data_IF_843512954281
#
_entry.id   IF_843512954281
#
_cell.length_a   1.000
_cell.length_b   1.000
_cell.length_c   1.000
_cell.angle_alpha   90.00
_cell.angle_beta   90.00
_cell.angle_gamma   90.00
#
_symmetry.space_group_name_H-M   'P 1'
#
loop_
_entity.id
_entity.type
_entity.pdbx_description
1 polymer ?
#
# COMPACT_ATOMS: atom_id res chain seq x y z
N UNK A 1 -2.69 -14.74 -4.19
CA UNK A 1 -1.39 -13.92 -4.38
C UNK A 1 -1.89 -12.40 -4.09
N UNK A 2 -0.97 -11.91 -2.87
CA UNK A 2 -1.11 -10.63 -2.64
C UNK A 2 -0.21 -9.63 -3.98
N UNK A 3 -0.56 -8.72 -4.15
CA UNK A 3 0.50 -7.49 -5.33
C UNK A 3 1.47 -6.95 -4.88
N UNK A 4 2.84 -7.86 -4.71
CA UNK A 4 3.99 -6.91 -3.81
C UNK A 4 4.00 -5.47 -4.51
N UNK A 5 3.86 -5.35 -5.53
CA UNK A 5 4.17 -3.78 -6.33
C UNK A 5 2.90 -2.73 -5.45
N UNK A 6 2.17 -3.50 -5.57
CA UNK A 6 0.38 -2.25 -4.70
C UNK A 6 0.81 -2.60 -3.64
N UNK A 7 1.32 -3.58 -2.47
CA UNK A 7 1.36 -3.33 -1.09
C UNK A 7 2.47 -2.52 -0.86
N UNK A 8 3.68 -2.30 -1.98
CA UNK A 8 5.01 -1.23 -1.98
C UNK A 8 4.88 -0.07 -2.45
N UNK A 9 3.95 0.35 -3.18
CA UNK A 9 3.31 1.70 -3.37
C UNK A 9 2.50 2.40 -2.42
N UNK A 10 1.53 1.34 -2.38
CA UNK A 10 0.69 1.68 -0.48
C UNK A 10 1.59 2.21 0.81
N UNK A 11 2.46 1.00 1.03
CA UNK A 11 3.68 1.48 1.85
C UNK A 11 4.15 2.81 2.06
N UNK A 12 4.83 3.40 0.48
CA UNK A 12 5.65 4.57 0.22
C UNK A 12 4.90 5.48 0.28
N UNK A 13 2.80 5.79 0.47
CA UNK A 13 2.66 6.57 0.04
C UNK A 13 1.45 7.69 1.14
N UNK A 14 1.53 8.54 1.29
CA UNK A 14 1.03 9.91 2.02
C UNK A 14 -0.07 9.18 2.97
N UNK A 15 -1.01 7.94 2.86
CA UNK A 15 -2.55 7.62 3.25
C UNK A 15 -1.79 7.02 4.55
N UNK A 16 -2.86 7.65 5.40
CA UNK A 16 -2.08 6.91 6.92
C UNK A 16 -3.26 6.36 7.28
N UNK A 17 -2.93 4.99 8.54
CA UNK A 17 -3.58 4.05 8.75
C UNK A 17 -4.79 4.49 9.68
N UNK A 18 -4.38 5.56 10.39
CA UNK A 18 -5.79 6.28 11.11
C UNK A 18 -6.72 7.00 10.16
N UNK A 19 -6.50 7.21 9.29
CA UNK A 19 -7.35 7.76 8.49
C UNK A 19 -8.50 7.00 8.06
N UNK A 20 -9.65 6.74 7.88
CA UNK A 20 -10.58 6.00 7.70
C UNK A 20 -11.16 6.25 6.25
N UNK A 21 -9.87 5.44 5.32
CA UNK A 21 -9.46 4.58 4.17
C UNK A 21 -11.04 4.19 3.34
N UNK A 22 -10.94 4.33 2.01
CA UNK A 22 -12.05 3.66 1.26
C UNK A 22 -11.03 2.88 0.35
N UNK A 23 -11.61 1.90 -0.50
CA UNK A 23 -10.93 0.98 -1.36
C UNK A 23 -10.39 2.00 -2.64
N UNK A 24 -11.04 3.34 -2.90
CA UNK A 24 -11.11 4.50 -3.85
C UNK A 24 -10.08 5.26 -3.50
N UNK A 25 -9.82 5.52 -2.33
CA UNK A 25 -8.73 6.27 -1.95
C UNK A 25 -7.37 5.90 -1.75
N UNK A 26 -7.36 4.34 -1.62
CA UNK A 26 -6.19 3.02 -1.59
C UNK A 26 -5.48 2.92 -2.93
N UNK A 27 -6.60 2.99 -4.06
CA UNK A 27 -6.44 2.82 -5.25
C UNK A 27 -5.59 3.90 -5.15
N UNK A 28 -6.46 4.77 -5.44
CA UNK A 28 -5.86 6.40 -5.84
C UNK A 28 -3.69 6.82 -4.98
N UNK A 29 -4.10 6.11 -4.33
CA UNK A 29 -2.80 6.46 -2.92
C UNK A 29 -2.01 5.39 -3.84
N UNK A 30 -2.20 4.20 -4.21
CA UNK A 30 -1.13 3.31 -5.04
C UNK A 30 -1.15 3.96 -6.46
N UNK A 31 -1.78 4.44 -6.80
CA UNK A 31 -1.64 5.11 -8.64
C UNK A 31 -0.71 6.02 -8.50
N UNK A 32 -0.78 7.11 -7.21
CA UNK A 32 -0.07 8.49 -7.22
C UNK A 32 1.37 7.86 -6.88
N UNK A 33 1.78 6.97 -6.01
CA UNK A 33 2.95 6.43 -5.49
C UNK A 33 3.35 5.79 -6.91
N UNK A 34 2.76 4.98 -7.41
CA UNK A 34 3.34 4.02 -8.79
C UNK A 34 3.89 5.48 -9.86
N UNK A 35 3.33 6.30 -9.75
CA UNK A 35 3.54 7.64 -10.87
C UNK A 35 4.95 8.70 -10.39
N UNK A 36 4.89 8.77 -8.88
CA UNK A 36 6.18 9.19 -8.67
C UNK A 36 6.90 8.60 -8.47
N UNK A 37 7.27 7.42 -8.12
CA UNK A 37 8.45 6.65 -8.06
C UNK A 37 8.28 5.02 -8.87
N UNK A 38 7.74 4.87 -9.98
CA UNK A 38 7.73 3.73 -10.50
C UNK A 38 7.75 2.41 -9.57
N UNK A 39 7.12 1.16 -9.81
CA UNK A 39 7.87 0.24 -9.34
C UNK A 39 8.80 0.07 -8.18
N UNK A 40 10.28 -0.32 -8.99
CA UNK A 40 11.23 0.05 -8.73
C UNK A 40 11.37 0.40 -7.51
N UNK A 41 11.22 1.93 -7.68
CA UNK A 41 11.37 3.31 -6.84
C UNK A 41 10.61 2.80 -5.52
N UNK A 42 9.42 2.34 -5.47
CA UNK A 42 8.73 1.87 -4.47
C UNK A 42 9.43 0.98 -3.13
N UNK A 43 10.04 -0.15 -4.08
CA UNK A 43 10.78 -1.13 -3.70
C UNK A 43 11.87 -0.82 -3.22
N UNK A 44 12.61 0.16 -3.65
CA UNK A 44 13.99 1.27 -2.93
C UNK A 44 13.87 1.79 -1.72
N UNK A 45 12.75 2.64 -2.04
CA UNK A 45 12.48 3.14 -0.78
C UNK A 45 11.56 2.55 0.24
N UNK A 46 11.01 1.39 0.29
CA UNK A 46 10.27 -0.17 0.92
C UNK A 46 11.92 -0.28 1.89
N UNK A 47 12.62 -0.73 1.07
CA UNK A 47 14.21 -1.16 1.18
C UNK A 47 14.92 -0.17 2.34
N UNK A 48 14.94 1.09 1.94
CA UNK A 48 15.25 2.28 2.77
C UNK A 48 15.29 2.29 4.03
N UNK A 49 13.61 2.19 4.03
CA UNK A 49 12.82 2.73 5.23
C UNK A 49 13.19 1.44 6.44
N UNK A 50 13.11 0.28 6.25
CA UNK A 50 13.70 -0.98 6.56
C UNK A 50 15.01 -1.00 6.88
N UNK A 51 16.40 -0.30 6.25
CA UNK A 51 17.47 0.23 7.06
C UNK A 51 17.47 1.26 7.88
N UNK A 52 16.83 2.27 7.65
CA UNK A 52 16.47 3.39 8.80
C UNK A 52 15.78 3.28 9.93
N UNK A 53 14.67 2.76 9.75
CA UNK A 53 13.49 2.98 10.48
C UNK A 53 12.62 1.49 10.54
N UNK A 54 13.31 -0.01 10.97
CA UNK A 54 13.14 -1.34 10.46
C UNK A 54 11.10 -1.26 11.37
N UNK A 55 11.50 -1.09 12.46
CA UNK A 55 9.85 -0.78 13.44
C UNK A 55 8.98 0.02 13.04
N UNK A 56 9.39 1.07 12.65
CA UNK A 56 8.07 1.91 11.86
C UNK A 56 7.75 1.01 10.26
N UNK A 57 8.84 0.63 9.40
CA UNK A 57 8.60 0.00 8.43
C UNK A 57 7.88 -1.52 8.73
N UNK A 58 8.03 -2.34 9.73
CA UNK A 58 7.45 -3.09 10.09
C UNK A 58 5.91 -2.91 10.31
N UNK A 59 5.80 -1.71 10.79
CA UNK A 59 3.76 -1.56 11.14
C UNK A 59 3.70 -1.16 9.95
N UNK A 60 3.92 -0.44 9.27
CA UNK A 60 3.51 0.09 8.12
C UNK A 60 3.24 -1.09 7.13
N UNK A 61 4.38 -1.47 6.67
CA UNK A 61 4.12 -2.77 5.94
C UNK A 61 3.11 -4.01 6.20
N UNK A 62 3.00 -3.99 7.21
CA UNK A 62 1.76 -4.91 7.93
C UNK A 62 0.19 -4.08 7.92
N UNK A 63 0.06 -2.74 7.80
CA UNK A 63 -0.99 -2.07 7.50
C UNK A 63 -1.36 -2.36 6.24
N UNK A 64 -0.21 -1.87 5.04
CA UNK A 64 -0.41 -1.97 3.79
C UNK A 64 -0.56 -3.23 3.31
N UNK A 65 -0.18 -4.89 3.70
CA UNK A 65 -0.76 -5.81 3.18
C UNK A 65 -1.76 -5.93 3.86
N UNK A 66 -2.53 -5.50 5.07
CA UNK A 66 -3.77 -5.76 5.51
C UNK A 66 -4.91 -4.96 4.49
N UNK A 67 -4.24 -3.71 4.46
CA UNK A 67 -5.31 -3.09 3.32
C UNK A 67 -5.51 -3.31 1.92
N UNK A 68 -4.22 -3.48 1.67
CA UNK A 68 -4.24 -4.40 -0.10
C UNK A 68 -5.04 -5.71 0.08
N UNK A 69 -5.54 -6.65 1.29
CA UNK A 69 -6.07 -7.54 1.19
C UNK A 69 -7.29 -7.58 1.47
N UNK A 70 -7.67 -6.16 2.34
CA UNK A 70 -9.15 -6.07 2.29
C UNK A 70 -9.85 -5.51 1.18
N UNK A 71 -8.59 -4.94 0.28
CA UNK A 71 -9.47 -4.45 -1.31
C UNK A 71 -9.78 -6.17 -2.18
N UNK A 72 -8.81 -6.89 -2.16
CA UNK A 72 -8.66 -8.52 -2.54
C UNK A 72 -10.21 -9.17 -1.98
N UNK A 73 -10.78 -9.33 -0.84
CA UNK A 73 -11.52 -10.35 -0.23
C UNK A 73 -13.08 -8.95 -0.39
N UNK A 74 -13.55 -8.06 -1.04
CA UNK A 74 -14.98 -7.73 -1.52
C UNK A 74 -14.88 -8.33 -2.69
N UNK A 75 -15.81 -9.09 -2.97
CA UNK A 75 -16.64 -10.49 -3.93
C UNK A 75 -16.92 -9.44 -5.04
N UNK A 76 -16.33 -9.47 -6.69
CA UNK A 76 -16.63 -9.36 -7.94
C UNK A 76 -18.33 -9.51 -7.70
N UNK A 77 -18.90 -9.04 -7.22
CA UNK A 77 -20.67 -9.23 -6.90
C UNK A 77 -21.30 -8.49 -6.02
N UNK A 78 -21.67 -7.04 -6.64
CA UNK A 78 -22.71 -6.19 -6.03
C UNK A 78 -23.42 -5.29 -7.04
N UNK A 79 -23.33 -6.01 -8.02
CA UNK A 79 -23.90 -4.86 -8.89
C UNK A 79 -25.39 -5.32 -9.27
N UNK A 80 -26.51 -4.99 -9.25
CA UNK A 80 -28.00 -4.92 -9.12
C UNK A 80 -28.47 -5.91 -9.78
#
# INVERSE_FOLDING_TARGET
MIDDARVEALFVSDLQPSERFTVESVRAAIAASIRAHGSRGCAGLVAQEFGEHPDTATRRMLWARTAVELMATRPLGAAA
#
